data_IF_386772110851
#
_entry.id   IF_386772110851
#
_cell.length_a   1.000
_cell.length_b   1.000
_cell.length_c   1.000
_cell.angle_alpha   90.00
_cell.angle_beta   90.00
_cell.angle_gamma   90.00
#
_symmetry.space_group_name_H-M   'P 1'
#
loop_
_entity.id
_entity.type
_entity.pdbx_description
1 polymer ?
#
# COMPACT_ATOMS: atom_id res chain seq x y z
N UNK A 1 -18.58 16.21 -45.25
CA UNK A 1 -18.90 16.32 -43.96
C UNK A 1 -18.91 15.56 -42.43
N UNK A 2 -19.83 13.91 -42.61
CA UNK A 2 -19.95 13.40 -41.29
C UNK A 2 -18.59 12.20 -41.64
N UNK A 3 -17.42 12.05 -42.56
CA UNK A 3 -16.31 11.83 -42.06
C UNK A 3 -15.67 12.54 -40.85
N UNK A 4 -15.49 13.55 -41.83
CA UNK A 4 -14.67 15.00 -40.41
C UNK A 4 -15.28 14.56 -39.00
N UNK A 5 -16.59 14.51 -38.89
CA UNK A 5 -17.97 14.60 -37.64
C UNK A 5 -17.06 13.42 -37.10
N UNK A 6 -17.18 12.07 -37.79
CA UNK A 6 -16.96 10.50 -36.71
C UNK A 6 -15.41 10.60 -36.37
N UNK A 7 -14.84 11.28 -37.06
CA UNK A 7 -13.30 11.31 -36.73
C UNK A 7 -12.85 12.17 -35.51
N UNK A 8 -13.83 13.35 -35.28
CA UNK A 8 -13.64 14.44 -34.10
C UNK A 8 -14.64 13.51 -32.49
N UNK A 9 -15.37 12.77 -33.35
CA UNK A 9 -16.16 12.27 -31.85
C UNK A 9 -15.30 10.57 -31.99
N UNK A 10 -14.70 10.16 -32.59
CA UNK A 10 -13.73 9.12 -31.93
C UNK A 10 -12.65 9.87 -31.25
N UNK A 11 -11.95 10.89 -31.94
CA UNK A 11 -11.24 11.65 -31.10
C UNK A 11 -11.28 11.99 -29.39
N UNK A 12 -12.71 12.49 -29.20
CA UNK A 12 -13.27 13.12 -28.30
C UNK A 12 -13.58 11.86 -27.33
N UNK A 13 -13.92 10.72 -27.37
CA UNK A 13 -14.25 9.52 -26.77
C UNK A 13 -12.82 9.16 -26.71
N UNK A 14 -11.75 8.96 -27.22
CA UNK A 14 -10.20 8.66 -26.92
C UNK A 14 -9.52 9.59 -25.97
N UNK A 15 -9.73 10.80 -26.03
CA UNK A 15 -9.37 11.45 -24.78
C UNK A 15 -9.90 11.69 -23.59
N UNK A 16 -11.51 11.38 -23.49
CA UNK A 16 -12.41 11.28 -22.43
C UNK A 16 -12.05 10.09 -21.62
N UNK A 17 -11.78 8.92 -22.32
CA UNK A 17 -10.93 7.51 -21.79
C UNK A 17 -9.89 7.69 -21.38
N UNK A 18 -8.46 8.28 -21.93
CA UNK A 18 -7.69 8.68 -21.34
C UNK A 18 -7.51 9.55 -20.32
N UNK A 19 -8.33 10.42 -19.84
CA UNK A 19 -8.34 11.35 -18.65
C UNK A 19 -9.46 10.35 -17.78
N UNK A 20 -9.96 9.55 -17.51
CA UNK A 20 -10.81 8.70 -16.88
C UNK A 20 -9.65 7.55 -16.11
N UNK A 21 -8.97 7.12 -17.27
CA UNK A 21 -7.60 6.54 -16.73
C UNK A 21 -6.72 6.82 -16.38
N UNK A 22 -6.41 7.94 -16.56
CA UNK A 22 -5.02 9.15 -15.78
C UNK A 22 -5.54 8.98 -13.89
N UNK A 23 -6.90 9.89 -14.17
CA UNK A 23 -7.80 10.11 -12.71
C UNK A 23 -8.14 8.50 -11.86
N UNK A 24 -8.31 7.74 -12.26
CA UNK A 24 -8.41 6.32 -12.17
C UNK A 24 -7.15 5.80 -11.43
N UNK A 25 -5.81 6.15 -12.13
CA UNK A 25 -4.80 5.43 -11.93
C UNK A 25 -3.68 6.77 -10.48
N UNK A 26 -4.18 7.95 -10.96
CA UNK A 26 -3.49 8.83 -9.94
C UNK A 26 -4.71 8.67 -8.55
N UNK A 27 -5.74 8.00 -8.51
CA UNK A 27 -6.41 8.48 -7.14
C UNK A 27 -5.50 6.70 -6.51
N UNK A 28 -5.98 5.82 -7.23
CA UNK A 28 -5.17 4.54 -6.65
C UNK A 28 -3.64 4.65 -6.41
N UNK A 29 -3.03 5.51 -6.76
CA UNK A 29 -1.65 6.19 -6.32
C UNK A 29 -1.70 6.76 -5.08
N UNK A 30 -1.54 5.37 -3.98
CA UNK A 30 -0.85 6.19 -2.43
C UNK A 30 0.27 6.94 -2.31
N UNK A 31 0.59 8.29 -2.87
CA UNK A 31 1.67 8.41 -2.43
C UNK A 31 2.52 8.68 -0.90
N UNK A 32 1.82 8.23 -0.15
CA UNK A 32 2.36 8.00 1.56
C UNK A 32 2.57 6.69 1.44
N UNK A 33 2.47 5.50 0.50
CA UNK A 33 2.94 4.37 0.35
C UNK A 33 3.99 3.93 -0.75
N UNK A 34 5.28 4.22 -0.43
CA UNK A 34 6.31 4.39 -1.15
C UNK A 34 7.03 2.71 -2.11
N UNK A 35 5.83 1.97 -1.19
CA UNK A 35 5.94 0.40 -1.99
C UNK A 35 4.25 0.40 -2.77
N UNK A 36 3.38 1.36 -2.89
CA UNK A 36 2.11 1.26 -3.89
C UNK A 36 2.72 0.61 -5.63
N UNK A 37 4.38 0.73 -6.14
CA UNK A 37 4.42 -0.26 -7.18
C UNK A 37 5.07 -1.73 -6.86
N UNK A 38 5.15 -1.95 -5.68
CA UNK A 38 4.93 -3.29 -5.46
C UNK A 38 4.15 -4.25 -5.19
N UNK A 39 3.55 -5.46 -6.19
CA UNK A 39 2.63 -6.24 -6.03
C UNK A 39 2.28 -6.79 -5.03
N UNK A 40 1.33 -6.64 -4.12
CA UNK A 40 1.04 -7.30 -3.09
C UNK A 40 1.56 -8.99 -2.35
N UNK A 41 1.02 -9.37 -3.44
CA UNK A 41 1.81 -10.72 -3.70
C UNK A 41 3.66 -10.74 -2.72
N UNK A 42 4.56 -10.07 -3.91
CA UNK A 42 5.79 -9.87 -3.41
C UNK A 42 6.20 -9.23 -2.73
N UNK A 43 5.02 -8.38 -1.87
CA UNK A 43 5.19 -7.65 -0.78
C UNK A 43 5.07 -8.23 0.77
N UNK A 44 4.16 -9.27 0.59
CA UNK A 44 3.89 -10.06 1.80
C UNK A 44 4.83 -11.43 1.40
N UNK A 45 5.07 -12.23 0.46
CA UNK A 45 5.87 -13.52 0.19
C UNK A 45 7.56 -13.02 -0.22
N UNK A 46 7.74 -11.98 -0.53
CA UNK A 46 8.95 -11.91 -1.31
C UNK A 46 10.28 -11.82 -0.28
N UNK A 47 10.85 -11.83 -1.03
CA UNK A 47 12.35 -12.21 0.11
C UNK A 47 13.05 -10.75 0.73
N UNK A 48 12.42 -9.66 0.52
CA UNK A 48 12.38 -8.12 0.98
C UNK A 48 11.52 -7.45 0.98
N UNK A 49 10.28 -8.46 0.64
CA UNK A 49 8.96 -7.65 1.36
C UNK A 49 8.53 -7.08 3.10
N UNK A 50 7.53 -7.03 2.84
CA UNK A 50 6.68 -6.54 4.37
C UNK A 50 6.85 -8.32 5.09
N UNK A 51 6.45 -8.79 4.82
CA UNK A 51 6.32 -10.54 5.44
C UNK A 51 7.78 -10.97 5.96
N UNK A 52 8.74 -10.52 5.15
CA UNK A 52 10.25 -10.59 5.68
C UNK A 52 10.88 -9.52 6.81
N UNK A 53 10.54 -8.27 6.54
CA UNK A 53 10.87 -7.34 7.65
C UNK A 53 10.09 -7.80 8.61
N UNK A 54 8.83 -8.13 8.77
CA UNK A 54 8.30 -8.40 9.94
C UNK A 54 8.68 -10.06 11.08
N UNK A 55 9.27 -10.94 10.15
CA UNK A 55 9.63 -11.80 10.44
C UNK A 55 10.69 -11.97 11.14
N UNK A 56 11.87 -10.76 10.68
CA UNK A 56 13.00 -10.34 11.07
C UNK A 56 13.13 -9.27 12.26
N UNK A 57 12.01 -8.70 11.83
CA UNK A 57 12.52 -7.44 13.29
C UNK A 57 12.50 -7.97 14.39
N UNK A 58 13.59 -7.06 14.77
CA UNK A 58 13.79 -7.47 16.48
C UNK A 58 13.33 -5.83 17.31
N UNK A 59 13.33 -4.88 16.71
CA UNK A 59 12.92 -3.39 16.95
C UNK A 59 11.98 -2.68 16.39
N UNK A 60 10.94 -3.44 16.73
CA UNK A 60 9.40 -2.98 15.69
C UNK A 60 9.26 -1.58 16.23
N UNK A 61 9.71 -0.74 17.34
CA UNK A 61 9.44 0.59 17.84
C UNK A 61 10.17 1.30 16.57
N UNK A 62 11.54 1.34 16.44
CA UNK A 62 12.28 2.10 15.36
C UNK A 62 11.50 1.90 13.86
N UNK A 63 11.15 0.83 13.23
CA UNK A 63 10.74 0.51 11.95
C UNK A 63 9.75 0.35 11.69
N UNK A 64 8.56 -0.16 12.21
CA UNK A 64 7.59 -0.77 12.07
C UNK A 64 6.46 0.72 12.91
N UNK A 65 6.20 1.05 13.91
CA UNK A 65 5.39 1.61 14.76
C UNK A 65 5.48 3.22 13.63
N UNK A 66 6.26 3.93 13.79
CA UNK A 66 6.74 5.13 12.77
C UNK A 66 5.54 4.73 11.31
N UNK A 67 5.98 3.20 10.71
CA UNK A 67 4.87 3.52 9.22
C UNK A 67 3.56 3.56 9.79
N UNK A 68 3.22 2.72 10.59
CA UNK A 68 1.49 2.70 11.17
C UNK A 68 1.00 3.84 11.54
N UNK A 69 2.04 4.66 12.51
CA UNK A 69 1.22 5.84 12.98
C UNK A 69 0.80 6.36 11.40
N UNK A 70 1.86 6.94 10.83
CA UNK A 70 1.89 7.71 9.59
C UNK A 70 0.54 7.36 8.96
N UNK A 71 0.26 5.99 8.60
CA UNK A 71 -0.58 5.61 8.23
C UNK A 71 -2.59 6.13 8.94
N UNK A 72 -2.04 6.03 9.97
CA UNK A 72 -3.22 6.45 11.08
C UNK A 72 -4.11 4.98 11.65
N UNK A 73 -3.11 3.94 11.60
CA UNK A 73 -3.15 2.73 11.96
C UNK A 73 -3.05 2.20 13.63
N UNK A 74 -2.31 3.21 14.45
CA UNK A 74 -2.23 3.09 15.89
C UNK A 74 -0.72 2.75 16.03
N UNK A 75 0.26 2.42 15.15
CA UNK A 75 1.67 2.04 15.59
C UNK A 75 1.33 0.22 16.13
N UNK A 76 2.13 0.92 17.49
CA UNK A 76 2.20 -0.30 18.28
C UNK A 76 0.82 -1.02 18.62
N UNK A 77 -0.24 -0.25 18.31
CA UNK A 77 -1.51 -1.45 18.68
C UNK A 77 -1.69 -1.82 17.63
N UNK A 78 -1.60 -1.26 16.08
CA UNK A 78 -1.92 -1.89 15.11
C UNK A 78 -0.92 -3.43 14.90
N UNK A 79 0.47 -3.05 14.94
CA UNK A 79 1.48 -4.45 15.26
C UNK A 79 0.87 -5.67 16.13
N UNK A 80 0.16 -5.42 17.47
CA UNK A 80 -0.50 -5.94 18.55
C UNK A 80 -1.70 -6.69 17.79
N UNK A 81 -2.40 -5.92 16.90
CA UNK A 81 -4.04 -6.62 16.16
C UNK A 81 -3.15 -7.79 15.31
N UNK A 82 -2.51 -7.42 14.67
CA UNK A 82 -1.45 -8.49 13.61
C UNK A 82 -1.78 -9.61 13.89
N UNK A 83 -0.95 -9.73 15.34
CA UNK A 83 0.22 -10.81 16.60
C UNK A 83 -1.71 -11.91 16.55
N UNK A 84 -2.58 -10.72 17.37
CA UNK A 84 -3.49 -11.28 17.86
C UNK A 84 -4.50 -12.20 17.11
N UNK A 85 -4.51 -11.57 15.28
CA UNK A 85 -5.60 -12.22 14.44
C UNK A 85 -4.61 -13.44 14.04
N UNK A 86 -3.67 -13.19 13.83
CA UNK A 86 -2.60 -14.18 13.53
C UNK A 86 -2.40 -15.62 14.59
N UNK A 87 -3.11 -15.41 15.81
CA UNK A 87 -3.18 -16.28 16.91
C UNK A 87 -1.55 -16.39 17.81
N UNK A 88 -0.78 -15.77 17.30
CA UNK A 88 0.40 -15.76 17.94
C UNK A 88 -0.19 -15.07 19.41
N UNK A 89 0.09 -16.36 20.84
CA UNK A 89 -0.25 -15.66 22.34
C UNK A 89 1.24 -15.57 22.88
N UNK A 90 1.93 -15.83 22.31
CA UNK A 90 3.43 -16.60 23.07
C UNK A 90 4.30 -15.39 22.52
N UNK A 91 4.03 -14.72 21.67
CA UNK A 91 5.51 -13.81 20.65
C UNK A 91 5.01 -12.15 21.66
N UNK A 92 5.76 -12.02 22.61
CA UNK A 92 6.37 -10.46 23.12
C UNK A 92 6.58 -9.98 22.21
N UNK A 93 5.60 -9.11 21.76
CA UNK A 93 6.36 -7.79 20.70
C UNK A 93 7.54 -7.26 21.45
N UNK A 94 8.64 -7.20 21.19
CA UNK A 94 9.33 -6.41 21.50
C UNK A 94 9.33 -5.34 21.35
N UNK A 95 9.01 -4.86 23.17
CA UNK A 95 8.70 -3.34 23.83
C UNK A 95 9.79 -2.42 23.64
N UNK A 96 9.05 -1.16 23.05
CA UNK A 96 10.44 0.16 23.41
C UNK A 96 10.76 0.12 24.51
N UNK A 97 12.40 0.18 24.82
CA UNK A 97 12.65 0.21 26.00
C UNK A 97 12.23 1.70 26.67
N UNK A 98 11.75 2.17 28.13
CA UNK A 98 12.08 3.48 28.54
C UNK A 98 12.91 4.21 28.85
#
# INVERSE_FOLDING_TARGET
MERKRIIRTLISFSLLAALVAILYISQTRDSSNPHASIPQDTWIHGPKGHGYAVLNNQQPWKQCYTCHEKKGLGGESYCQSCHDQAGLTQDVIPKKPE
#
